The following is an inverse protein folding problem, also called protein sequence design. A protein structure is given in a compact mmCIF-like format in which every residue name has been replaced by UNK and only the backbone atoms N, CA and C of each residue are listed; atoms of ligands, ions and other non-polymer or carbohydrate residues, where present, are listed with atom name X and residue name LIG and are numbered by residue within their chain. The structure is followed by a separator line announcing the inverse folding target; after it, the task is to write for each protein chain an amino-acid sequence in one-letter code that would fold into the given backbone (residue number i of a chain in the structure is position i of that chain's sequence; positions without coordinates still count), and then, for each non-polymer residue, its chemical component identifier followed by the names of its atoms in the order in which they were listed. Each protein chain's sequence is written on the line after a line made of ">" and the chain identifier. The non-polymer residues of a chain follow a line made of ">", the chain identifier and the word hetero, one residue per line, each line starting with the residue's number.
data_IF_842340720913
#
_entry.id   IF_842340720913
#
_cell.length_a   1.000
_cell.length_b   1.000
_cell.length_c   1.000
_cell.angle_alpha   90.00
_cell.angle_beta   90.00
_cell.angle_gamma   90.00
#
_symmetry.space_group_name_H-M   'P 1'
#
loop_
_entity.id
_entity.type
_entity.pdbx_description
1 polymer ?
#
# COMPACT_ATOMS: atom_id res chain seq x y z
N UNK A 1 -18.26 -4.87 -4.11
CA UNK A 1 -19.27 -4.46 -2.68
C UNK A 1 -17.47 -4.05 -2.09
N UNK A 2 -17.26 -2.75 -1.75
CA UNK A 2 -16.37 -2.09 -1.31
C UNK A 2 -16.66 -2.27 0.52
N UNK A 3 -15.98 -3.26 0.87
CA UNK A 3 -15.58 -3.16 2.26
C UNK A 3 -14.79 -2.52 2.98
N UNK A 4 -15.31 -1.71 3.69
CA UNK A 4 -14.52 -0.69 4.43
C UNK A 4 -14.43 -1.43 5.69
N UNK A 5 -12.76 -2.04 5.69
CA UNK A 5 -12.35 -2.45 6.83
C UNK A 5 -11.38 -1.71 7.71
N UNK A 6 -11.10 -0.49 7.76
CA UNK A 6 -10.54 0.50 8.48
C UNK A 6 -11.55 1.70 8.82
N UNK A 7 -11.48 2.33 10.09
CA UNK A 7 -11.85 3.48 10.20
C UNK A 7 -10.72 4.51 11.02
N UNK A 8 -10.27 5.66 10.64
CA UNK A 8 -9.51 6.36 11.21
C UNK A 8 -11.06 7.65 12.00
N UNK A 9 -11.25 7.75 13.76
CA UNK A 9 -11.93 8.46 13.72
C UNK A 9 -11.88 9.10 15.21
N UNK A 10 -11.80 10.96 14.81
CA UNK A 10 -12.15 11.49 15.51
C UNK A 10 -13.25 11.51 16.77
N UNK A 11 -12.68 11.35 18.09
CA UNK A 11 -13.23 11.32 19.31
C UNK A 11 -14.40 12.26 19.35
N UNK A 12 -13.54 13.43 18.99
CA UNK A 12 -14.72 15.31 18.92
C UNK A 12 -14.88 15.08 17.95
N UNK A 13 -16.24 14.83 17.46
CA UNK A 13 -17.28 15.50 16.55
C UNK A 13 -18.08 16.66 16.80
N UNK A 14 -18.31 17.31 15.82
CA UNK A 14 -19.27 18.41 16.38
C UNK A 14 -20.44 18.40 16.18
N UNK A 15 -20.97 17.41 16.00
CA UNK A 15 -22.58 16.64 15.95
C UNK A 15 -22.61 15.28 17.11
N UNK A 16 -21.15 14.54 17.68
CA UNK A 16 -21.64 13.32 18.27
C UNK A 16 -20.09 12.60 18.85
N UNK A 17 -20.04 11.96 19.59
CA UNK A 17 -19.18 10.95 20.21
C UNK A 17 -18.65 10.03 19.37
N UNK A 18 -17.53 10.21 19.34
CA UNK A 18 -16.71 8.76 18.39
C UNK A 18 -16.77 7.91 18.94
N UNK A 19 -16.65 7.67 20.31
CA UNK A 19 -16.79 6.45 21.05
C UNK A 19 -18.29 5.43 20.91
N UNK A 20 -19.51 6.80 20.65
CA UNK A 20 -20.73 5.81 20.47
C UNK A 20 -20.86 5.22 18.84
N UNK A 21 -19.59 6.34 17.86
CA UNK A 21 -20.05 5.73 16.47
C UNK A 21 -19.13 4.18 16.26
N UNK A 22 -18.07 3.98 17.30
CA UNK A 22 -17.11 3.05 17.37
C UNK A 22 -17.88 1.76 18.18
N UNK A 23 -18.70 2.25 19.03
CA UNK A 23 -19.77 0.91 19.79
C UNK A 23 -20.63 0.41 18.33
N UNK A 24 -21.12 1.08 17.51
CA UNK A 24 -22.00 1.12 16.43
C UNK A 24 -20.92 0.29 15.63
N UNK A 25 -20.22 0.53 14.89
CA UNK A 25 -19.13 -0.09 13.92
C UNK A 25 -19.21 -1.27 14.59
N UNK A 26 -18.49 -1.32 16.01
CA UNK A 26 -17.84 -2.63 16.42
C UNK A 26 -19.08 -3.72 16.42
N UNK A 27 -20.69 -3.31 16.55
CA UNK A 27 -21.65 -4.40 16.94
C UNK A 27 -22.11 -4.68 15.83
N UNK A 28 -21.75 -4.25 14.45
CA UNK A 28 -22.14 -4.79 13.07
C UNK A 28 -20.70 -5.24 12.41
N UNK A 29 -19.75 -4.95 12.38
CA UNK A 29 -18.85 -5.20 11.86
C UNK A 29 -17.29 -5.47 12.75
N UNK A 30 -17.62 -6.82 13.28
CA UNK A 30 -16.75 -7.18 14.71
C UNK A 30 -15.01 -7.13 13.98
N UNK A 31 -14.92 -6.97 12.54
CA UNK A 31 -13.21 -7.30 11.93
C UNK A 31 -13.14 -5.84 11.20
N UNK A 32 -13.72 -5.10 11.81
CA UNK A 32 -13.21 -3.23 11.23
C UNK A 32 -11.93 -3.32 12.35
N UNK A 33 -11.73 -2.70 11.85
CA UNK A 33 -10.01 -2.13 12.32
C UNK A 33 -10.36 -0.07 12.77
N UNK A 34 -10.48 -0.11 13.87
CA UNK A 34 -10.78 1.35 14.60
C UNK A 34 -9.51 2.21 15.16
N UNK A 35 -9.24 3.24 14.41
CA UNK A 35 -8.12 3.89 15.43
C UNK A 35 -8.75 5.40 15.68
N UNK A 36 -8.75 5.71 16.50
CA UNK A 36 -9.08 7.11 17.18
C UNK A 36 -7.82 8.16 16.82
N UNK A 37 -8.55 9.27 16.79
CA UNK A 37 -7.93 10.48 16.62
C UNK A 37 -8.28 11.22 17.79
N UNK A 38 -7.08 11.95 18.53
CA UNK A 38 -7.31 12.67 19.81
C UNK A 38 -7.01 13.66 20.10
N UNK A 39 -7.25 14.58 20.60
CA UNK A 39 -7.12 15.76 21.14
C UNK A 39 -5.94 16.08 22.56
N UNK A 40 -6.79 15.03 22.99
CA UNK A 40 -6.54 14.70 24.56
C UNK A 40 -5.22 13.63 24.98
N UNK A 41 -4.65 14.08 26.22
CA UNK A 41 -3.63 13.41 26.94
C UNK A 41 -4.04 12.29 27.87
N UNK A 42 -5.35 12.64 28.06
CA UNK A 42 -6.11 11.93 29.50
C UNK A 42 -5.43 10.81 28.96
N UNK A 43 -4.82 9.92 29.88
CA UNK A 43 -5.12 7.92 30.47
C UNK A 43 -6.51 7.54 30.72
N UNK A 44 -7.49 8.33 31.21
CA UNK A 44 -8.53 7.72 31.30
C UNK A 44 -9.29 7.87 29.62
N UNK A 45 -9.12 8.20 28.73
CA UNK A 45 -9.88 8.66 27.33
C UNK A 45 -9.07 6.84 26.71
N UNK A 46 -7.83 6.76 26.78
CA UNK A 46 -7.20 5.79 26.41
C UNK A 46 -7.81 4.47 26.47
N UNK A 47 -7.87 4.28 27.92
CA UNK A 47 -8.43 3.17 28.96
C UNK A 47 -9.75 2.77 28.38
N UNK A 48 -10.15 3.57 28.37
CA UNK A 48 -11.95 3.92 27.85
C UNK A 48 -11.72 3.34 26.20
N UNK A 49 -11.28 3.79 25.90
CA UNK A 49 -11.15 3.31 24.06
C UNK A 49 -10.68 1.96 23.79
N UNK A 50 -9.53 1.68 24.49
CA UNK A 50 -9.10 0.06 24.63
C UNK A 50 -10.25 -0.69 24.83
N UNK A 51 -11.16 -0.42 25.94
CA UNK A 51 -12.36 -1.32 26.69
C UNK A 51 -12.94 -1.34 25.16
N UNK A 52 -13.56 -0.46 24.55
CA UNK A 52 -14.19 -0.33 23.15
C UNK A 52 -13.63 -1.38 22.43
N UNK A 53 -12.92 -1.62 22.37
CA UNK A 53 -11.85 -2.59 21.06
C UNK A 53 -11.10 -1.41 19.95
N UNK A 54 -10.54 -0.38 20.36
CA UNK A 54 -9.94 0.55 19.33
C UNK A 54 -8.26 -0.63 19.39
N UNK A 55 -7.58 -0.49 18.10
CA UNK A 55 -6.43 -1.30 17.92
C UNK A 55 -5.30 -0.13 18.16
N UNK A 56 -5.53 1.42 17.97
CA UNK A 56 -4.42 2.30 18.55
C UNK A 56 -4.90 3.65 18.43
N UNK A 57 -4.45 4.60 19.15
CA UNK A 57 -4.90 5.84 19.13
C UNK A 57 -3.95 6.66 18.52
N UNK A 58 -4.28 7.88 17.70
CA UNK A 58 -3.28 9.17 17.55
C UNK A 58 -3.31 10.06 17.88
N UNK A 59 -2.82 10.98 19.21
CA UNK A 59 -3.06 12.35 19.56
C UNK A 59 -2.57 13.58 18.32
N UNK A 60 -3.75 14.26 17.81
CA UNK A 60 -3.65 15.23 17.49
C UNK A 60 -2.64 16.71 18.75
N UNK A 61 -2.08 17.44 18.13
CA UNK A 61 -1.75 17.82 16.61
C UNK A 61 -0.27 16.40 16.08
N UNK A 62 -1.09 15.49 15.22
CA UNK A 62 0.22 14.63 14.01
C UNK A 62 0.69 15.04 13.04
N UNK A 63 1.83 14.34 12.57
CA UNK A 63 2.42 14.31 11.09
C UNK A 63 1.84 13.91 9.89
N UNK A 64 1.50 13.72 9.07
CA UNK A 64 0.97 12.66 8.07
C UNK A 64 1.79 11.90 7.46
N UNK A 65 3.09 11.58 8.25
CA UNK A 65 3.56 10.74 8.14
C UNK A 65 4.22 10.04 9.20
N UNK A 66 3.55 10.26 10.39
CA UNK A 66 3.41 9.47 11.96
C UNK A 66 2.03 9.10 11.80
N UNK A 67 1.40 9.51 11.20
CA UNK A 67 -0.34 8.98 11.09
C UNK A 67 -0.08 7.61 9.93
N UNK A 68 0.84 7.90 8.91
CA UNK A 68 0.65 6.93 7.90
C UNK A 68 1.63 5.30 8.68
N UNK A 69 3.07 5.82 9.21
CA UNK A 69 3.75 4.92 10.21
C UNK A 69 3.04 3.87 10.94
N UNK A 70 1.91 4.57 12.24
CA UNK A 70 1.00 3.83 13.49
C UNK A 70 0.24 2.80 12.24
N UNK A 71 -0.57 3.56 10.97
CA UNK A 71 -1.49 2.98 10.23
C UNK A 71 -1.34 1.94 9.54
N UNK A 72 0.16 1.50 9.41
CA UNK A 72 0.84 0.62 8.59
C UNK A 72 1.29 -0.69 9.89
N UNK A 73 1.43 -0.02 10.99
CA UNK A 73 2.06 -0.67 11.98
C UNK A 73 0.86 -1.28 12.53
N UNK A 74 -0.21 -1.09 12.52
CA UNK A 74 -1.24 -2.12 12.96
C UNK A 74 -1.85 -2.54 11.99
N UNK A 75 -1.45 -2.68 10.99
CA UNK A 75 -2.13 -3.15 9.53
C UNK A 75 -1.27 -4.51 9.81
N UNK A 76 0.29 -4.25 9.67
CA UNK A 76 1.17 -5.30 10.50
C UNK A 76 1.03 -6.45 11.51
N UNK A 77 0.84 -5.67 12.60
CA UNK A 77 0.07 -6.29 13.80
C UNK A 77 -1.08 -7.35 13.84
N UNK A 78 -2.08 -6.58 13.09
CA UNK A 78 -3.31 -7.37 13.10
C UNK A 78 -3.62 -9.29 12.13
N UNK A 79 -2.42 -9.10 12.05
CA UNK A 79 -2.22 -10.46 10.70
C UNK A 79 -3.10 -10.21 9.48
N UNK A 80 -2.88 -9.54 9.03
CA UNK A 80 -3.23 -8.98 7.69
C UNK A 80 -1.96 -9.55 7.16
N UNK A 81 -1.70 -10.71 7.11
CA UNK A 81 -1.16 -12.25 6.30
C UNK A 81 -0.05 -11.12 5.46
N UNK A 82 1.21 -10.98 5.73
CA UNK A 82 2.45 -11.18 4.16
C UNK A 82 1.26 -11.99 2.83
N UNK A 83 0.00 -11.24 2.62
CA UNK A 83 -0.79 -11.79 1.32
C UNK A 83 0.39 -12.37 0.80
N UNK A 84 -0.21 -13.32 0.31
CA UNK A 84 0.62 -14.05 -1.41
C UNK A 84 0.92 -12.54 -2.57
N UNK A 85 0.13 -11.30 -2.23
CA UNK A 85 0.57 -10.54 -3.02
C UNK A 85 1.41 -9.06 -2.87
N UNK A 86 2.45 -9.35 -1.12
CA UNK A 86 3.03 -8.95 -0.95
C UNK A 86 4.63 -9.66 -1.35
N UNK A 87 4.74 -10.15 -1.92
CA UNK A 87 5.65 -11.33 -2.48
C UNK A 87 5.63 -11.75 -3.69
N UNK A 88 6.04 -11.53 -5.21
CA UNK A 88 6.28 -12.08 -6.08
C UNK A 88 7.69 -12.89 -6.28
N UNK A 89 6.96 -13.79 -6.94
CA UNK A 89 8.15 -15.27 -6.69
C UNK A 89 7.84 -16.34 -8.01
N UNK A 90 8.71 -16.43 -9.03
CA UNK A 90 8.60 -17.11 -10.14
C UNK A 90 9.40 -18.21 -10.21
N UNK A 91 11.00 -17.51 -9.26
CA UNK A 91 11.70 -18.62 -9.30
C UNK A 91 12.98 -18.21 -9.72
N UNK A 92 12.88 -17.20 -10.44
CA UNK A 92 13.83 -16.61 -10.85
C UNK A 92 13.87 -14.90 -10.27
N UNK A 93 12.73 -14.14 -10.35
CA UNK A 93 12.57 -12.93 -10.02
C UNK A 93 11.94 -12.96 -8.51
N UNK A 94 12.54 -12.81 -7.43
CA UNK A 94 11.82 -12.44 -6.11
C UNK A 94 11.62 -10.87 -5.68
N UNK A 95 10.64 -10.86 -5.17
CA UNK A 95 10.34 -9.18 -4.84
C UNK A 95 10.01 -9.64 -3.55
N UNK A 96 10.03 -8.52 -2.36
CA UNK A 96 9.10 -8.88 -1.28
C UNK A 96 8.82 -7.07 -1.14
N UNK A 97 7.89 -7.11 -1.37
CA UNK A 97 7.62 -5.72 -0.92
C UNK A 97 6.77 -4.94 0.14
N UNK A 98 7.04 -5.79 1.24
CA UNK A 98 6.80 -5.59 2.61
C UNK A 98 8.17 -5.00 3.17
N UNK A 99 9.13 -5.78 2.83
CA UNK A 99 10.51 -5.61 3.52
C UNK A 99 11.22 -4.79 2.32
N UNK A 100 10.65 -4.21 0.69
CA UNK A 100 11.62 -3.61 -0.13
C UNK A 100 12.72 -4.49 -0.31
N UNK A 101 12.78 -5.76 -0.13
CA UNK A 101 14.01 -6.64 -0.73
C UNK A 101 13.40 -7.21 -2.29
N UNK A 102 14.56 -7.44 -3.10
CA UNK A 102 14.64 -7.74 -4.28
C UNK A 102 15.81 -8.80 -4.63
N UNK A 103 15.35 -9.66 -5.32
CA UNK A 103 16.35 -11.04 -5.67
C UNK A 103 16.65 -11.28 -7.69
N UNK A 104 17.10 -11.47 -7.93
CA UNK A 104 16.96 -11.87 -9.27
C UNK A 104 18.29 -13.10 -9.32
N UNK A 105 17.92 -14.39 -10.21
CA UNK A 105 18.76 -15.46 -10.07
C UNK A 105 19.34 -15.72 -8.94
N UNK A 106 18.89 -15.61 -8.01
CA UNK A 106 19.56 -15.60 -6.38
C UNK A 106 20.29 -14.89 -6.16
N UNK A 107 20.51 -13.57 -6.90
CA UNK A 107 21.40 -12.18 -6.85
C UNK A 107 20.83 -10.93 -5.71
N UNK A 108 21.05 -10.61 -4.60
CA UNK A 108 20.38 -9.32 -4.22
C UNK A 108 20.36 -7.97 -5.90
N UNK A 109 19.13 -7.86 -5.83
CA UNK A 109 19.00 -7.11 -6.76
C UNK A 109 18.81 -5.46 -6.42
N UNK A 110 19.01 -4.08 -6.66
CA UNK A 110 19.15 -2.78 -6.01
C UNK A 110 18.08 -2.25 -7.03
N UNK A 111 16.49 -2.05 -6.29
CA UNK A 111 15.41 -1.13 -6.88
C UNK A 111 15.33 0.30 -5.85
N UNK A 112 14.99 1.37 -6.93
CA UNK A 112 14.38 2.55 -6.04
C UNK A 112 13.09 2.30 -5.17
N UNK A 113 12.92 3.61 -4.23
CA UNK A 113 10.86 3.63 -4.15
C UNK A 113 10.72 3.28 -4.81
N UNK A 114 10.78 3.89 -5.77
CA UNK A 114 9.65 4.57 -7.04
C UNK A 114 9.37 2.71 -7.95
N UNK A 115 10.64 2.32 -8.68
CA UNK A 115 10.46 1.13 -8.90
C UNK A 115 9.79 0.16 -8.31
N UNK A 116 10.22 -0.10 -6.92
CA UNK A 116 9.28 -0.93 -5.96
C UNK A 116 7.53 -0.89 -6.02
N UNK A 117 7.37 0.26 -6.18
CA UNK A 117 6.09 0.70 -6.01
C UNK A 117 5.44 0.65 -7.65
N UNK A 118 6.13 0.98 -8.77
CA UNK A 118 5.68 0.62 -10.25
C UNK A 118 5.81 -1.23 -10.23
N UNK A 119 6.66 -1.99 -9.66
CA UNK A 119 6.29 -3.60 -10.11
C UNK A 119 5.34 -3.76 -8.95
N UNK A 120 5.35 -3.27 -7.66
CA UNK A 120 3.97 -4.01 -6.84
C UNK A 120 2.53 -2.87 -7.56
N UNK A 121 2.34 -2.24 -7.85
CA UNK A 121 1.49 -1.78 -8.90
C UNK A 121 0.93 -3.05 -10.28
N UNK A 122 2.34 -3.38 -10.77
CA UNK A 122 1.73 -4.44 -11.84
C UNK A 122 1.34 -5.07 -10.93
N UNK A 123 2.48 -6.38 -9.79
CA UNK A 123 1.79 -7.55 -9.56
C UNK A 123 0.83 -7.73 -9.19
N UNK A 124 -0.08 -6.96 -8.33
CA UNK A 124 -1.31 -6.01 -7.89
C UNK A 124 -2.30 -6.66 -9.34
N UNK A 125 -2.16 -6.05 -10.22
CA UNK A 125 -2.72 -6.18 -11.74
C UNK A 125 -2.38 -7.09 -12.78
N UNK A 126 -1.65 -8.02 -12.18
CA UNK A 126 -1.22 -9.22 -13.03
C UNK A 126 -2.25 -9.73 -14.02
N UNK A 127 -1.88 -9.30 -16.06
CA UNK A 127 -2.81 -9.97 -16.53
C UNK A 127 -3.85 -9.16 -17.29
N UNK A 128 -3.74 -7.73 -16.02
CA UNK A 128 -4.29 -6.72 -16.70
C UNK A 128 -3.82 -5.28 -17.35
N UNK A 129 -4.23 -4.36 -18.52
CA UNK A 129 -3.84 -3.14 -19.23
C UNK A 129 -3.73 -2.53 -18.00
N UNK A 130 -2.61 -1.60 -17.81
CA UNK A 130 -2.47 -0.72 -16.99
C UNK A 130 -2.43 0.41 -18.15
N UNK A 131 -2.94 1.49 -18.01
CA UNK A 131 -2.74 2.61 -19.01
C UNK A 131 -1.73 3.74 -18.11
N UNK A 132 -1.04 4.36 -18.98
CA UNK A 132 -0.39 5.75 -18.70
C UNK A 132 -1.29 6.30 -17.59
N UNK A 133 -2.10 6.98 -17.70
CA UNK A 133 -3.26 7.78 -16.95
C UNK A 133 -3.20 7.21 -15.48
N UNK A 134 -3.13 5.47 -15.66
CA UNK A 134 -3.61 4.88 -14.01
C UNK A 134 -2.19 4.75 -13.52
N UNK A 135 -1.12 4.18 -14.31
CA UNK A 135 0.10 4.46 -13.09
C UNK A 135 0.41 5.72 -12.93
N UNK A 136 0.52 6.78 -13.79
CA UNK A 136 0.39 7.98 -13.29
C UNK A 136 -0.15 8.07 -12.01
N UNK A 137 -1.37 8.31 -12.00
CA UNK A 137 -2.13 9.08 -10.77
C UNK A 137 -2.00 7.45 -10.09
N UNK A 138 -1.74 6.71 -9.56
CA UNK A 138 -1.56 5.67 -8.80
C UNK A 138 -0.39 5.69 -8.17
N UNK A 139 0.78 6.02 -8.66
CA UNK A 139 2.14 6.05 -8.27
C UNK A 139 2.59 7.01 -7.40
N UNK A 140 2.16 8.83 -8.34
CA UNK A 140 2.44 9.59 -7.94
C UNK A 140 1.51 10.23 -7.09
N UNK A 141 -0.02 9.83 -6.69
CA UNK A 141 -1.22 10.35 -6.10
C UNK A 141 -0.14 10.48 -4.62
N UNK A 142 0.36 10.40 -3.84
CA UNK A 142 1.46 10.52 -2.68
C UNK A 142 2.24 11.18 -2.98
N UNK A 143 2.56 12.19 -4.17
CA UNK A 143 3.99 12.93 -4.12
C UNK A 143 3.50 14.41 -4.69
N UNK A 144 3.22 15.61 -4.08
CA UNK A 144 3.23 16.76 -5.06
C UNK A 144 4.17 17.29 -6.03
N UNK A 145 4.81 16.45 -6.66
CA UNK A 145 5.68 16.58 -7.85
C UNK A 145 4.70 15.99 -9.06
N UNK A 146 4.83 16.84 -9.92
CA UNK A 146 4.06 16.73 -10.75
C UNK A 146 5.19 15.85 -11.93
N UNK A 147 4.84 14.75 -11.92
CA UNK A 147 5.23 13.75 -13.16
C UNK A 147 5.24 13.45 -14.41
N UNK A 148 6.35 13.90 -15.35
CA UNK A 148 6.03 14.17 -16.51
C UNK A 148 5.77 12.45 -16.99
N UNK A 149 5.38 12.39 -18.16
CA UNK A 149 5.02 10.98 -19.23
C UNK A 149 6.48 10.56 -19.21
N UNK A 150 7.80 11.41 -18.85
CA UNK A 150 9.15 10.52 -19.41
C UNK A 150 9.47 10.49 -18.34
N UNK A 151 9.00 10.24 -16.87
CA UNK A 151 10.02 9.47 -15.71
C UNK A 151 9.13 8.36 -16.06
N UNK A 152 7.74 8.33 -16.46
CA UNK A 152 7.34 6.69 -16.45
C UNK A 152 7.96 6.05 -17.41
N UNK A 153 8.13 6.44 -18.48
CA UNK A 153 8.83 5.89 -19.30
C UNK A 153 10.30 5.65 -19.24
N UNK A 154 10.89 6.33 -18.73
CA UNK A 154 12.43 6.25 -18.06
C UNK A 154 12.29 5.20 -17.04
N UNK A 155 11.97 5.15 -16.05
CA UNK A 155 11.40 4.62 -15.21
C UNK A 155 11.12 3.06 -15.47
N UNK A 156 10.27 2.53 -16.47
CA UNK A 156 9.78 1.92 -16.72
C UNK A 156 11.41 0.77 -17.71
N UNK A 157 11.89 1.35 -18.57
CA UNK A 157 12.96 1.10 -18.76
C UNK A 157 14.37 0.62 -18.02
N UNK A 158 14.24 1.36 -16.84
CA UNK A 158 14.82 1.00 -15.98
C UNK A 158 14.84 -0.06 -15.36
N UNK A 159 13.48 -0.26 -14.89
CA UNK A 159 13.36 -1.39 -14.33
C UNK A 159 13.20 -2.70 -15.71
N UNK A 160 12.54 -2.93 -16.52
CA UNK A 160 13.03 -3.46 -17.44
C UNK A 160 14.41 -3.94 -18.04
N UNK A 161 15.50 -3.31 -17.97
CA UNK A 161 17.09 -3.13 -17.99
C UNK A 161 17.46 -4.12 -16.93
N UNK A 162 16.89 -3.61 -15.80
CA UNK A 162 17.38 -4.56 -14.37
C UNK A 162 16.62 -5.76 -14.12
N UNK A 163 15.68 -6.09 -14.34
CA UNK A 163 14.72 -7.59 -14.65
C UNK A 163 14.49 -8.56 -15.90
N UNK A 164 14.40 -8.05 -17.23
CA UNK A 164 14.74 -8.33 -18.20
C UNK A 164 15.89 -8.85 -19.05
N UNK A 165 16.42 -9.77 -18.42
CA UNK A 165 17.47 -10.41 -19.02
C UNK A 165 17.43 -11.50 -19.70
N UNK A 166 18.44 -12.22 -20.56
CA UNK A 166 18.26 -13.44 -20.64
C UNK A 166 16.98 -13.89 -21.42
N UNK A 167 16.08 -12.80 -22.11
CA UNK A 167 15.21 -13.10 -23.02
C UNK A 167 13.85 -13.31 -22.07
N UNK A 168 13.49 -12.70 -21.44
CA UNK A 168 12.63 -12.95 -20.08
C UNK A 168 11.83 -11.50 -20.26
N UNK A 169 10.63 -11.83 -20.69
CA UNK A 169 9.68 -10.09 -20.58
C UNK A 169 8.89 -10.39 -19.15
N UNK A 170 9.04 -9.38 -18.40
CA UNK A 170 8.27 -9.31 -17.52
C UNK A 170 7.16 -8.01 -17.33
N UNK A 171 7.34 -7.30 -17.91
CA UNK A 171 6.72 -5.83 -18.69
C UNK A 171 6.84 -5.79 -20.16
N UNK A 172 5.51 -5.81 -20.80
CA UNK A 172 5.05 -6.41 -21.69
C UNK A 172 4.03 -4.60 -22.37
N UNK A 173 4.65 -4.07 -23.42
CA UNK A 173 3.94 -2.45 -24.10
C UNK A 173 2.66 -3.24 -25.06
N UNK A 174 1.55 -2.55 -24.55
CA UNK A 174 0.22 -2.67 -25.13
C UNK A 174 0.40 -0.96 -26.10
N UNK A 175 0.59 -1.48 -27.40
CA UNK A 175 0.75 -0.10 -28.03
C UNK A 175 -0.97 0.75 -28.12
N UNK A 176 -0.92 1.98 -27.75
CA UNK A 176 -2.50 2.78 -27.81
C UNK A 176 -2.88 2.47 -26.25
N UNK A 177 -2.76 1.49 -25.56
CA UNK A 177 -3.32 0.98 -24.42
C UNK A 177 -2.10 1.24 -23.14
N UNK A 178 -1.60 1.16 -23.18
CA UNK A 178 -0.23 1.29 -21.91
C UNK A 178 0.56 -0.52 -21.97
N UNK A 179 0.51 -0.55 -20.44
CA UNK A 179 1.43 -1.66 -19.91
C UNK A 179 1.32 -3.04 -19.25
N UNK A 180 1.49 -3.92 -19.41
CA UNK A 180 0.71 -5.24 -19.09
C UNK A 180 2.27 -6.07 -18.37
N UNK A 181 1.69 -6.48 -16.89
CA UNK A 181 2.61 -7.53 -16.42
C UNK A 181 2.51 -8.93 -17.00
N UNK A 182 3.60 -9.60 -17.49
CA UNK A 182 3.30 -10.83 -17.96
C UNK A 182 4.42 -12.06 -16.98
N UNK A 183 4.58 -11.58 -15.93
CA UNK A 183 5.11 -12.69 -14.90
C UNK A 183 6.47 -13.46 -15.16
N UNK A 184 6.91 -12.72 -16.25
CA UNK A 184 8.18 -13.55 -16.88
C UNK A 184 8.16 -14.76 -17.53
N UNK A 185 7.39 -13.69 -18.95
CA UNK A 185 7.18 -15.22 -19.85
C UNK A 185 8.31 -15.13 -20.64
N UNK A 186 8.75 -16.10 -21.34
CA UNK A 186 9.93 -15.80 -22.20
C UNK A 186 9.38 -15.48 -23.34
N UNK A 187 10.38 -14.90 -24.23
CA UNK A 187 9.90 -14.21 -25.70
C UNK A 187 9.91 -15.16 -26.92
#
# INVERSE_FOLDING_TARGET
>A
MCIRDRVLLDINLLDGDGYAIAKTIRKKYSDTIVIFLTANDRESDEIRGYELGAVDYITKPFSIYSLQRKVENVLRMMGHHVSMQDVFDDGRLFLNFAEQTAMLGGKPLTLSTLEFRMLNLFCQNRNRVLTRKQLLEKIWDCTENYVDEHTLTTTLSRIRGKIETDGTVYIKTVYGMGYKWTGGETA
#
